data_IF_838592111715
#
_entry.id   IF_838592111715
#
_cell.length_a   1.000
_cell.length_b   1.000
_cell.length_c   1.000
_cell.angle_alpha   90.00
_cell.angle_beta   90.00
_cell.angle_gamma   90.00
#
_symmetry.space_group_name_H-M   'P 1'
#
loop_
_entity.id
_entity.type
_entity.pdbx_description
1 polymer ?
#
# COMPACT_ATOMS: atom_id res chain seq x y z
N UNK A 1 -23.44 15.75 -20.71
CA UNK A 1 -22.66 14.41 -20.55
C UNK A 1 -21.33 14.17 -19.74
N UNK A 2 -21.78 14.17 -18.50
CA UNK A 2 -20.43 13.14 -18.33
C UNK A 2 -20.06 12.17 -18.31
N UNK A 3 -19.08 11.87 -18.85
CA UNK A 3 -18.77 10.53 -19.05
C UNK A 3 -17.94 10.00 -17.32
N UNK A 4 -18.79 9.51 -17.04
CA UNK A 4 -18.35 8.84 -15.47
C UNK A 4 -17.08 7.86 -16.20
N UNK A 5 -15.93 8.95 -15.66
CA UNK A 5 -14.71 8.07 -15.80
C UNK A 5 -14.78 6.69 -14.80
N UNK A 6 -14.56 5.55 -15.69
CA UNK A 6 -14.15 4.66 -14.74
C UNK A 6 -12.69 4.61 -14.77
N UNK A 7 -12.55 5.71 -13.61
CA UNK A 7 -10.91 5.63 -12.96
C UNK A 7 -10.59 4.57 -12.67
N UNK A 8 -9.27 3.75 -13.13
CA UNK A 8 -8.86 2.69 -12.48
C UNK A 8 -8.45 3.08 -11.36
N UNK A 9 -8.25 2.08 -10.12
CA UNK A 9 -7.42 2.50 -9.34
C UNK A 9 -6.20 1.73 -8.90
N UNK A 10 -5.37 2.61 -8.72
CA UNK A 10 -3.92 2.28 -8.60
C UNK A 10 -3.34 1.80 -7.61
N UNK A 11 -3.49 0.01 -6.73
CA UNK A 11 -2.78 -0.59 -5.79
C UNK A 11 -1.49 -0.41 -5.90
N UNK A 12 -0.59 -0.20 -4.50
CA UNK A 12 0.42 -0.45 -4.42
C UNK A 12 1.04 -1.86 -4.13
N UNK A 13 1.45 -2.75 -4.21
CA UNK A 13 1.93 -4.07 -4.37
C UNK A 13 3.02 -3.94 -3.08
N UNK A 14 3.21 -4.31 -2.04
CA UNK A 14 3.81 -4.56 -1.12
C UNK A 14 4.35 -5.85 -0.27
N UNK A 15 5.13 -5.99 0.04
CA UNK A 15 5.82 -7.61 1.10
C UNK A 15 5.22 -6.93 2.25
N UNK A 16 4.93 -8.27 2.91
CA UNK A 16 4.16 -8.21 4.02
C UNK A 16 5.43 -7.96 5.25
N UNK A 17 6.66 -8.49 4.80
CA UNK A 17 7.75 -8.48 5.31
C UNK A 17 8.69 -9.31 4.58
N UNK A 18 9.68 -8.74 5.43
CA UNK A 18 11.12 -8.91 4.09
C UNK A 18 11.90 -10.91 4.12
N UNK A 19 11.04 -11.48 4.54
CA UNK A 19 11.04 -12.35 4.57
C UNK A 19 10.15 -13.22 3.34
N UNK A 20 9.18 -12.06 2.76
CA UNK A 20 8.18 -12.45 1.88
C UNK A 20 8.54 -12.39 0.44
N UNK A 21 10.02 -11.69 0.40
CA UNK A 21 10.27 -11.37 -0.97
C UNK A 21 11.86 -10.97 -0.74
N UNK A 22 12.98 -11.36 -1.55
CA UNK A 22 14.15 -11.17 -1.99
C UNK A 22 14.71 -9.55 -1.39
N UNK A 23 13.57 -8.76 -1.86
CA UNK A 23 14.12 -7.25 -1.73
C UNK A 23 12.63 -7.03 -2.01
N UNK A 24 12.44 -5.58 -1.37
CA UNK A 24 11.23 -4.36 -1.29
C UNK A 24 10.52 -4.47 -0.41
N UNK A 25 10.80 -5.25 0.69
CA UNK A 25 10.28 -4.78 1.68
C UNK A 25 10.79 -3.21 2.54
N UNK A 26 9.52 -2.82 2.87
CA UNK A 26 9.24 -1.24 3.71
C UNK A 26 9.19 -1.16 5.36
N UNK A 27 9.52 -1.05 5.83
CA UNK A 27 9.60 -0.88 7.37
C UNK A 27 7.81 -0.13 7.51
N UNK A 28 7.07 -0.57 7.79
CA UNK A 28 5.97 0.34 8.20
C UNK A 28 6.00 2.10 8.79
N UNK A 29 6.79 2.46 9.31
CA UNK A 29 7.27 3.60 9.62
C UNK A 29 7.35 4.31 8.63
N UNK A 30 8.23 4.02 7.76
CA UNK A 30 8.98 4.68 6.13
C UNK A 30 7.73 4.62 5.20
N UNK A 31 6.96 3.46 5.18
CA UNK A 31 5.70 3.47 4.28
C UNK A 31 4.35 4.92 4.59
N UNK A 32 4.08 4.90 6.09
CA UNK A 32 3.50 6.15 6.91
C UNK A 32 3.60 7.28 6.21
N UNK A 33 4.95 7.53 6.74
CA UNK A 33 5.99 8.82 7.14
C UNK A 33 6.16 9.33 5.08
N UNK A 34 6.87 8.56 4.43
CA UNK A 34 7.00 9.01 3.19
C UNK A 34 6.71 8.58 1.92
N UNK A 35 5.67 7.28 2.41
CA UNK A 35 5.59 6.92 0.66
C UNK A 35 4.16 7.00 0.67
N UNK A 36 3.36 6.81 1.68
CA UNK A 36 2.03 7.41 1.37
C UNK A 36 1.65 8.97 1.14
N UNK A 37 2.19 9.92 1.83
CA UNK A 37 2.14 11.36 1.72
C UNK A 37 2.04 11.24 0.21
N UNK A 38 2.94 10.60 -0.11
CA UNK A 38 3.73 11.54 -1.86
C UNK A 38 2.72 10.77 -2.92
N UNK A 39 2.09 9.51 -2.47
CA UNK A 39 0.89 9.04 -3.12
C UNK A 39 -0.53 9.08 -2.80
N UNK A 40 -0.99 9.72 -1.89
CA UNK A 40 -2.03 9.70 -1.19
C UNK A 40 -3.12 10.49 -1.85
N UNK A 41 -2.43 11.75 -2.52
CA UNK A 41 -2.60 13.22 -3.04
C UNK A 41 -3.11 12.70 -5.10
N UNK A 42 -2.82 11.51 -5.14
CA UNK A 42 -3.68 10.96 -6.33
C UNK A 42 -4.45 10.69 -6.47
N UNK A 43 -5.71 11.32 -7.56
CA UNK A 43 -7.34 10.71 -7.28
C UNK A 43 -7.44 9.34 -7.87
N UNK A 44 -6.22 8.99 -8.32
CA UNK A 44 -6.27 7.22 -8.86
C UNK A 44 -5.77 6.17 -7.71
N UNK A 45 -5.24 6.90 -6.58
CA UNK A 45 -4.68 5.97 -5.03
C UNK A 45 -5.83 5.14 -4.81
N UNK A 46 -5.33 3.83 -4.68
CA UNK A 46 -6.71 2.88 -4.11
C UNK A 46 -6.54 2.45 -2.77
N UNK A 47 -5.11 2.49 -2.35
CA UNK A 47 -4.82 1.51 -1.17
C UNK A 47 -3.48 0.68 -1.50
N UNK A 48 -2.99 0.13 -0.50
CA UNK A 48 -2.10 -0.75 -0.61
C UNK A 48 -2.37 -2.54 -0.32
N UNK A 49 -2.09 -3.27 -1.23
CA UNK A 49 -1.77 -4.95 -1.46
C UNK A 49 -1.24 -5.73 -0.59
N UNK A 50 -1.05 -6.70 0.18
CA UNK A 50 0.13 -7.11 0.98
C UNK A 50 0.25 -8.23 0.00
N UNK A 51 1.23 -8.94 0.25
CA UNK A 51 1.83 -10.08 -0.21
C UNK A 51 2.84 -10.86 1.02
N UNK A 52 2.90 -11.71 1.50
CA UNK A 52 1.65 -12.67 1.36
C UNK A 52 0.56 -12.63 2.92
N UNK A 53 -0.06 -13.34 3.55
CA UNK A 53 -1.15 -13.22 4.59
C UNK A 53 -0.78 -13.98 5.28
N UNK A 54 0.24 -15.03 4.50
CA UNK A 54 1.35 -15.62 5.51
C UNK A 54 2.55 -14.71 6.81
N UNK A 55 2.58 -13.85 5.86
CA UNK A 55 4.06 -13.27 6.42
C UNK A 55 3.19 -12.09 7.20
N UNK A 56 2.37 -11.66 7.21
CA UNK A 56 1.12 -10.22 7.58
C UNK A 56 1.39 -10.76 9.06
N UNK A 57 2.15 -10.47 9.69
CA UNK A 57 2.72 -10.58 11.75
C UNK A 57 2.56 -9.42 12.02
N UNK A 58 1.06 -8.75 11.67
CA UNK A 58 0.90 -7.08 11.85
C UNK A 58 1.25 -6.34 11.19
N UNK A 59 2.09 -6.73 10.12
CA UNK A 59 2.11 -5.14 9.40
C UNK A 59 0.96 -4.12 9.26
N UNK A 60 -0.18 -5.28 8.57
CA UNK A 60 -1.59 -4.25 8.18
C UNK A 60 -2.26 -3.89 9.30
N UNK A 61 -2.13 -4.04 10.89
CA UNK A 61 -2.82 -3.16 11.58
C UNK A 61 -1.52 -2.22 11.68
N UNK A 62 -0.18 -1.96 11.51
CA UNK A 62 0.34 -1.25 11.45
C UNK A 62 -0.01 0.07 10.74
N UNK A 63 -0.05 -0.39 9.68
CA UNK A 63 -0.62 0.67 8.19
C UNK A 63 -1.97 1.27 8.44
N UNK A 64 -2.76 0.29 8.71
CA UNK A 64 -4.34 0.14 8.79
C UNK A 64 -4.48 2.28 8.83
N UNK A 65 -4.13 2.14 10.26
CA UNK A 65 -5.02 4.17 10.75
C UNK A 65 -4.25 4.95 9.23
N UNK A 66 -3.59 4.62 8.14
CA UNK A 66 -3.15 5.45 7.18
C UNK A 66 -3.49 4.93 5.92
N UNK A 67 -3.73 3.90 6.06
CA UNK A 67 -4.25 3.81 4.43
C UNK A 67 -5.96 4.17 3.80
#
# INVERSE_FOLDING_TARGET
MELSRFQLRELKGLPAASRAAGSGFIPSDVLVSQVLPAISGSPKYGGVTLWSKFYDNGYSSAIKPRV
#
